data_IF_930449152684
#
_entry.id   IF_930449152684
#
_cell.length_a   1.000
_cell.length_b   1.000
_cell.length_c   1.000
_cell.angle_alpha   90.00
_cell.angle_beta   90.00
_cell.angle_gamma   90.00
#
_symmetry.space_group_name_H-M   'P 1'
#
loop_
_entity.id
_entity.type
_entity.pdbx_description
1 polymer ?
#
# COMPACT_ATOMS: atom_id res chain seq x y z
N UNK A 1 -16.39 7.96 0.45
CA UNK A 1 -14.86 7.52 -0.35
C UNK A 1 -13.73 8.82 0.22
N UNK A 2 -12.68 8.96 0.27
CA UNK A 2 -11.75 9.44 0.04
C UNK A 2 -11.13 9.89 -0.98
N UNK A 3 -10.72 11.04 -1.36
CA UNK A 3 -10.65 11.30 -2.27
C UNK A 3 -9.34 11.29 -3.13
N UNK A 4 -8.65 11.40 -4.63
CA UNK A 4 -8.06 10.72 -5.13
C UNK A 4 -6.76 11.18 -4.05
N UNK A 5 -5.25 10.49 -3.86
CA UNK A 5 -4.16 10.78 -3.16
C UNK A 5 -3.94 12.18 -3.60
N UNK A 6 -3.37 12.69 -2.57
CA UNK A 6 -2.95 14.27 -2.75
C UNK A 6 -3.83 14.63 -1.87
N UNK A 7 -4.92 14.57 -1.43
CA UNK A 7 -5.48 15.49 -0.22
C UNK A 7 -4.96 15.17 1.08
N UNK A 8 -3.95 13.93 1.38
CA UNK A 8 -3.76 13.83 2.87
C UNK A 8 -1.93 14.54 2.55
N UNK A 9 -2.19 15.84 2.45
CA UNK A 9 -0.61 16.49 2.84
C UNK A 9 0.42 15.89 2.30
N UNK A 10 0.28 15.63 1.12
CA UNK A 10 2.02 15.21 0.08
C UNK A 10 2.41 13.46 0.70
N UNK A 11 1.25 12.71 1.40
CA UNK A 11 2.10 11.76 1.34
C UNK A 11 1.59 10.15 0.93
N UNK A 12 2.45 10.12 -0.04
CA UNK A 12 2.54 8.75 -0.65
C UNK A 12 1.69 7.54 -0.34
N UNK A 13 1.15 7.49 1.61
CA UNK A 13 1.42 6.50 1.96
C UNK A 13 0.13 6.80 3.15
N UNK A 14 -1.09 6.03 2.50
CA UNK A 14 -2.61 6.40 4.11
C UNK A 14 -2.14 5.00 5.29
N UNK A 15 -1.48 4.91 6.23
CA UNK A 15 -1.46 3.93 6.96
C UNK A 15 -2.31 3.67 8.15
N UNK A 16 -2.56 2.19 8.21
CA UNK A 16 -3.63 2.00 9.44
C UNK A 16 -2.79 1.79 10.63
N UNK A 17 -3.41 2.37 11.32
CA UNK A 17 -2.53 2.34 12.95
C UNK A 17 -3.40 1.24 13.54
N UNK A 18 -3.06 0.56 14.04
CA UNK A 18 -3.43 -0.75 15.06
C UNK A 18 -2.71 -0.51 16.39
N UNK A 19 -3.94 -0.28 17.63
CA UNK A 19 -3.41 -0.11 19.08
C UNK A 19 -1.86 0.85 19.33
N UNK A 20 -2.01 1.99 18.46
CA UNK A 20 -1.04 3.02 18.12
C UNK A 20 0.23 2.57 17.72
N UNK A 21 -0.17 1.35 17.31
CA UNK A 21 1.12 1.09 16.41
C UNK A 21 1.91 1.41 14.97
N UNK A 22 2.34 2.58 15.03
CA UNK A 22 2.24 2.92 13.42
C UNK A 22 3.08 1.83 12.23
N UNK A 23 3.92 1.01 12.71
CA UNK A 23 4.61 0.75 11.67
C UNK A 23 4.61 -1.17 12.37
N UNK A 24 3.85 -1.79 12.81
CA UNK A 24 3.36 -3.02 13.46
C UNK A 24 2.35 -3.60 13.02
N UNK A 25 1.37 -3.07 11.85
CA UNK A 25 0.58 -3.31 11.23
C UNK A 25 0.86 -3.89 9.47
N UNK A 26 0.64 -5.11 9.61
CA UNK A 26 0.57 -5.85 8.34
C UNK A 26 -0.47 -5.85 7.45
N UNK A 27 -0.71 -5.20 6.43
CA UNK A 27 -1.78 -5.29 5.33
C UNK A 27 -1.39 -6.35 3.97
N UNK A 28 -2.60 -6.94 4.10
CA UNK A 28 -2.64 -8.08 3.18
C UNK A 28 -4.01 -7.75 1.74
N UNK A 29 -3.55 -8.23 0.72
CA UNK A 29 -4.94 -8.18 -0.24
C UNK A 29 -5.05 -9.40 -0.72
N UNK A 30 -5.81 -10.20 -0.45
CA UNK A 30 -5.96 -11.52 -0.88
C UNK A 30 -5.09 -12.04 -0.66
N UNK A 31 -4.56 -12.39 0.89
CA UNK A 31 -3.54 -12.56 0.91
C UNK A 31 -1.74 -12.60 1.08
N UNK A 32 -1.85 -12.07 -0.16
CA UNK A 32 -0.51 -11.02 -0.49
C UNK A 32 -0.11 -9.75 -0.08
N UNK A 33 1.42 -9.72 0.68
CA UNK A 33 1.74 -8.45 2.31
C UNK A 33 2.15 -7.46 0.51
N UNK A 34 1.20 -6.12 1.36
CA UNK A 34 1.67 -5.23 0.66
C UNK A 34 2.23 -4.50 1.07
N UNK A 35 2.90 -4.16 2.49
CA UNK A 35 4.16 -4.03 3.04
C UNK A 35 5.30 -4.16 2.63
N UNK A 36 6.15 -2.83 1.85
CA UNK A 36 7.22 -2.95 1.15
C UNK A 36 8.04 -1.95 1.13
N UNK A 37 9.22 -2.39 2.11
CA UNK A 37 10.52 -1.27 2.66
C UNK A 37 9.29 -0.64 3.77
N UNK A 38 8.72 -1.45 4.53
CA UNK A 38 7.45 -0.74 5.76
C UNK A 38 6.73 0.31 5.10
N UNK A 39 6.33 0.11 3.88
CA UNK A 39 5.74 1.47 3.38
C UNK A 39 4.37 0.45 2.67
N UNK A 40 3.19 0.93 2.98
CA UNK A 40 1.88 0.31 1.94
C UNK A 40 0.96 2.19 1.90
N UNK A 41 -0.14 1.55 1.06
CA UNK A 41 -1.41 2.70 1.07
C UNK A 41 -2.71 2.09 0.69
N UNK A 42 -3.40 2.42 1.63
CA UNK A 42 -4.76 1.83 1.54
C UNK A 42 -5.68 2.25 0.42
N UNK A 43 -5.08 3.56 -0.14
CA UNK A 43 -5.36 4.63 -0.95
C UNK A 43 -5.43 3.98 -2.34
N UNK A 44 -4.89 2.75 -2.75
CA UNK A 44 -4.69 2.04 -3.52
C UNK A 44 -5.63 1.15 -4.38
N UNK A 45 -6.23 0.68 -3.36
CA UNK A 45 -7.32 -0.11 -3.31
C UNK A 45 -8.69 0.38 -3.47
N UNK A 46 -9.43 0.22 -4.97
CA UNK A 46 -10.49 0.87 -5.03
C UNK A 46 -11.96 0.23 -3.82
N UNK A 47 -12.83 0.64 -3.34
CA UNK A 47 -13.57 0.31 -2.07
C UNK A 47 -14.55 -0.05 -3.04
N UNK A 48 -14.94 -0.42 -4.10
CA UNK A 48 -16.01 -0.86 -4.79
C UNK A 48 -15.61 -2.55 -5.12
N UNK A 49 -14.07 -2.81 -5.09
CA UNK A 49 -13.97 -4.42 -5.29
C UNK A 49 -13.62 -4.97 -4.23
N UNK A 50 -13.67 -4.42 -2.55
CA UNK A 50 -13.61 -4.67 -1.63
C UNK A 50 -14.96 -5.74 -1.23
N UNK A 51 -14.46 -6.76 -0.70
CA UNK A 51 -15.68 -7.88 -0.58
C UNK A 51 -15.67 -7.87 0.83
N UNK A 52 -14.86 -8.34 1.78
CA UNK A 52 -14.53 -8.00 3.75
C UNK A 52 -13.46 -7.84 3.65
N UNK A 53 -12.97 -6.78 4.94
CA UNK A 53 -11.79 -6.67 5.24
C UNK A 53 -11.75 -7.57 7.02
N UNK A 54 -10.88 -8.35 6.98
CA UNK A 54 -10.41 -8.81 8.18
C UNK A 54 -8.72 -9.07 8.79
N UNK A 55 -9.45 -9.06 9.87
CA UNK A 55 -8.91 -8.43 11.10
C UNK A 55 -8.12 -8.97 12.23
N UNK A 56 -7.22 -9.76 12.01
CA UNK A 56 -6.16 -10.68 13.02
C UNK A 56 -5.29 -9.59 14.10
N UNK A 57 -5.93 -10.09 15.28
CA UNK A 57 -5.39 -9.08 16.73
C UNK A 57 -4.74 -10.18 17.52
N UNK A 58 -3.55 -9.80 18.26
CA UNK A 58 -3.03 -10.24 19.66
C UNK A 58 -2.60 -11.88 18.85
N UNK A 59 -2.11 -12.76 19.29
CA UNK A 59 -1.09 -14.02 19.39
C UNK A 59 -1.64 -14.69 17.80
N UNK A 60 -2.79 -14.17 17.35
CA UNK A 60 -3.01 -14.76 15.80
C UNK A 60 -2.13 -14.21 14.97
N UNK A 61 -1.32 -12.82 15.26
CA UNK A 61 -0.95 -12.14 14.46
C UNK A 61 0.86 -13.04 14.37
N UNK A 62 1.46 -13.69 15.29
CA UNK A 62 2.36 -14.34 15.54
C UNK A 62 2.62 -15.14 14.11
N UNK A 63 1.51 -15.67 13.49
CA UNK A 63 1.45 -16.43 12.21
C UNK A 63 1.90 -15.45 10.89
N UNK A 64 1.93 -14.23 11.20
CA UNK A 64 2.24 -13.51 10.07
C UNK A 64 3.58 -12.83 9.72
N UNK A 65 4.17 -13.44 11.46
CA UNK A 65 5.70 -12.22 11.51
C UNK A 65 5.86 -11.25 12.17
N UNK A 66 6.99 -11.01 12.32
CA UNK A 66 7.45 -9.32 12.93
C UNK A 66 6.84 -7.94 12.62
N UNK A 67 6.64 -8.21 11.15
CA UNK A 67 5.58 -6.89 10.43
C UNK A 67 4.02 -6.78 11.03
N UNK A 68 3.24 -8.02 11.72
CA UNK A 68 2.16 -7.45 11.94
C UNK A 68 2.33 -7.80 13.93
N UNK A 69 3.44 -7.38 14.54
CA UNK A 69 3.34 -6.88 16.11
C UNK A 69 2.10 -6.02 16.30
N UNK A 70 1.35 -4.94 15.85
CA UNK A 70 0.02 -4.62 16.53
C UNK A 70 -1.09 -5.31 15.62
N UNK A 71 -0.82 -6.18 14.48
CA UNK A 71 -2.01 -6.67 13.88
C UNK A 71 -1.93 -6.73 12.64
N UNK A 72 -2.97 -7.74 11.80
CA UNK A 72 -2.79 -7.91 10.43
C UNK A 72 -4.64 -7.33 10.01
N UNK A 73 -4.43 -6.68 8.65
CA UNK A 73 -5.20 -6.67 8.10
C UNK A 73 -5.54 -7.12 6.78
N UNK A 74 -6.10 -7.67 6.30
CA UNK A 74 -6.46 -8.49 4.89
C UNK A 74 -7.79 -8.11 4.69
N UNK A 75 -7.79 -7.41 3.20
CA UNK A 75 -8.39 -7.33 2.24
C UNK A 75 -8.66 -8.02 1.23
N UNK A 76 -9.57 -8.93 1.43
CA UNK A 76 -10.27 -9.61 0.32
C UNK A 76 -11.39 -8.45 -0.67
N UNK A 77 -10.90 -9.16 -2.29
CA UNK A 77 -11.57 -8.52 -3.09
C UNK A 77 -12.82 -9.33 -3.56
N UNK A 78 -13.74 -8.77 -4.05
CA UNK A 78 -14.78 -9.69 -4.93
C UNK A 78 -14.72 -10.84 -5.86
N UNK A 79 -14.92 -11.96 -5.16
CA UNK A 79 -14.85 -13.13 -6.53
C UNK A 79 -15.77 -13.23 -7.38
N UNK A 80 -16.91 -12.64 -7.24
CA UNK A 80 -18.01 -12.41 -8.17
C UNK A 80 -18.78 -11.17 -8.21
N UNK A 81 -19.12 -10.65 -9.70
CA UNK A 81 -19.05 -8.86 -8.99
C UNK A 81 -20.45 -9.08 -9.73
N UNK A 82 -20.91 -8.07 -9.20
CA UNK A 82 -22.42 -7.62 -10.13
C UNK A 82 -22.00 -6.65 -11.56
N UNK A 83 -22.50 -6.63 -12.48
CA UNK A 83 -22.67 -5.76 -13.44
C UNK A 83 -23.04 -4.13 -13.28
N UNK A 84 -21.72 -3.33 -12.58
CA UNK A 84 -22.69 -2.18 -12.21
C UNK A 84 -21.56 -0.71 -12.90
N UNK A 85 -22.12 0.27 -13.03
CA UNK A 85 -21.84 1.33 -13.97
C UNK A 85 -22.17 2.40 -12.44
N UNK A 86 -20.88 3.08 -12.02
CA UNK A 86 -21.22 4.52 -11.98
C UNK A 86 -20.29 5.66 -11.92
N UNK A 87 -20.73 6.67 -12.13
CA UNK A 87 -20.39 7.84 -12.25
C UNK A 87 -20.64 9.13 -11.05
N UNK A 88 -19.49 9.84 -10.81
CA UNK A 88 -19.36 10.84 -9.61
C UNK A 88 -18.80 12.07 -9.78
N UNK A 89 -19.69 13.48 -9.69
CA UNK A 89 -18.81 14.39 -10.18
C UNK A 89 -18.89 15.31 -8.85
N UNK A 90 -18.22 16.27 -8.50
CA UNK A 90 -17.78 17.00 -7.03
C UNK A 90 -17.05 18.09 -7.63
N UNK A 91 -16.71 19.05 -6.52
CA UNK A 91 -16.07 20.17 -6.46
C UNK A 91 -14.93 20.40 -6.75
N UNK A 92 -14.05 21.19 -7.41
CA UNK A 92 -12.55 21.35 -7.91
C UNK A 92 -12.55 20.41 -9.04
N UNK A 93 -13.44 19.63 -9.89
CA UNK A 93 -13.54 18.53 -11.10
C UNK A 93 -13.14 17.50 -10.95
N UNK A 94 -13.60 17.16 -9.30
CA UNK A 94 -13.74 15.95 -9.28
C UNK A 94 -14.64 14.94 -9.84
N UNK A 95 -14.14 14.08 -10.16
CA UNK A 95 -14.92 12.63 -11.12
C UNK A 95 -14.25 11.11 -10.51
N UNK A 96 -15.53 10.96 -10.76
CA UNK A 96 -15.10 9.11 -10.05
C UNK A 96 -15.68 8.25 -11.04
N UNK A 97 -15.43 7.33 -11.75
CA UNK A 97 -15.92 6.33 -12.50
C UNK A 97 -15.55 4.98 -12.48
N UNK A 98 -16.82 4.25 -11.75
CA UNK A 98 -16.25 2.52 -11.88
C UNK A 98 -17.12 1.77 -12.63
N UNK A 99 -16.39 0.70 -12.93
CA UNK A 99 -17.05 -0.07 -13.71
C UNK A 99 -17.06 -1.35 -14.09
N UNK A 100 -17.82 -2.45 -13.15
CA UNK A 100 -17.81 -3.92 -12.76
C UNK A 100 -18.79 -4.44 -13.65
N UNK A 101 -17.94 -6.35 -14.00
CA UNK A 101 -18.38 -6.95 -14.96
C UNK A 101 -17.86 -8.23 -14.64
N UNK A 102 -18.57 -9.15 -15.03
CA UNK A 102 -18.68 -10.46 -14.73
C UNK A 102 -18.87 -11.57 -16.04
N UNK A 103 -18.10 -12.62 -16.04
CA UNK A 103 -18.11 -13.71 -16.82
C UNK A 103 -18.81 -14.63 -15.95
N UNK A 104 -19.90 -15.47 -16.27
CA UNK A 104 -20.35 -16.31 -15.88
C UNK A 104 -19.97 -16.38 -14.50
N UNK A 105 -19.45 -17.45 -13.53
CA UNK A 105 -18.68 -17.51 -12.04
C UNK A 105 -17.17 -17.45 -12.08
N UNK A 106 -16.59 -17.81 -12.83
CA UNK A 106 -15.18 -18.12 -13.48
C UNK A 106 -14.90 -16.16 -13.67
N UNK A 107 -15.10 -15.00 -13.84
CA UNK A 107 -14.19 -14.41 -14.31
C UNK A 107 -14.78 -13.09 -13.19
N UNK A 108 -14.64 -12.15 -12.84
CA UNK A 108 -14.89 -10.88 -12.45
C UNK A 108 -14.04 -9.97 -12.83
N UNK A 109 -13.77 -8.72 -13.16
CA UNK A 109 -13.42 -7.46 -13.22
C UNK A 109 -13.74 -6.26 -12.27
N UNK A 110 -13.19 -5.71 -12.25
CA UNK A 110 -13.19 -4.12 -11.51
C UNK A 110 -12.74 -3.14 -12.29
N UNK A 111 -12.90 -2.02 -12.45
CA UNK A 111 -12.26 -0.79 -12.75
C UNK A 111 -12.79 0.55 -11.93
N UNK A 112 -11.99 1.21 -11.78
CA UNK A 112 -12.41 2.18 -11.06
C UNK A 112 -11.06 3.68 -11.57
N UNK A 113 -11.60 4.64 -11.60
CA UNK A 113 -11.00 5.68 -11.80
C UNK A 113 -11.68 6.92 -10.96
N UNK A 114 -10.35 7.68 -10.59
CA UNK A 114 -10.44 8.92 -9.77
C UNK A 114 -9.78 10.04 -10.25
N UNK A 115 -10.25 11.45 -10.31
CA UNK A 115 -9.82 12.57 -10.86
C UNK A 115 -10.26 13.48 -9.38
N UNK A 116 -9.15 14.59 -9.52
CA UNK A 116 -8.93 15.72 -9.19
C UNK A 116 -8.38 16.69 -9.34
N UNK A 117 -8.89 17.80 -10.04
CA UNK A 117 -8.54 19.17 -10.70
C UNK A 117 -7.91 19.85 -9.60
N UNK A 118 -7.88 20.96 -10.24
CA UNK A 118 -6.76 22.72 -9.46
C UNK A 118 -7.59 22.50 -7.92
N UNK A 119 -7.09 22.76 -6.75
CA UNK A 119 -7.62 23.19 -5.70
C UNK A 119 -6.36 23.90 -5.39
N UNK A 120 -7.01 25.75 -5.04
CA UNK A 120 -5.58 26.75 -4.33
C UNK A 120 -5.61 27.02 -3.28
N UNK A 121 -4.73 27.20 -2.60
CA UNK A 121 -4.37 27.88 -1.10
C UNK A 121 -5.26 26.71 0.11
N UNK A 122 -4.41 25.12 -0.16
CA UNK A 122 -4.78 24.51 1.08
C UNK A 122 -3.88 24.36 2.11
N UNK A 123 -4.36 24.71 2.98
CA UNK A 123 -3.54 25.27 3.95
C UNK A 123 -3.22 23.87 5.13
N UNK A 124 -2.27 23.51 5.61
CA UNK A 124 -1.33 22.93 6.01
C UNK A 124 -1.88 22.74 7.47
N UNK A 125 -2.54 21.63 8.15
CA UNK A 125 -3.17 21.73 9.20
C UNK A 125 -2.11 21.46 10.39
N UNK A 126 -2.22 22.16 11.45
CA UNK A 126 -1.53 21.93 12.64
C UNK A 126 0.33 22.41 12.67
N UNK A 127 0.56 23.60 12.33
CA UNK A 127 1.53 24.08 12.28
C UNK A 127 3.08 23.43 11.89
N UNK A 128 2.82 21.70 11.11
CA UNK A 128 3.76 21.15 11.19
C UNK A 128 5.00 21.43 9.87
N UNK A 129 4.75 22.45 9.48
CA UNK A 129 5.70 23.02 8.54
C UNK A 129 6.36 24.47 9.03
N UNK A 130 7.01 24.92 8.54
CA UNK A 130 7.46 26.71 8.68
C UNK A 130 6.31 27.31 8.23
N UNK A 131 5.82 28.00 9.74
CA UNK A 131 4.39 28.80 9.28
C UNK A 131 4.30 29.94 8.41
N UNK A 132 3.34 29.95 7.71
CA UNK A 132 3.55 30.89 6.19
C UNK A 132 3.63 29.90 4.80
N UNK A 133 3.38 28.23 4.85
CA UNK A 133 3.63 27.41 4.11
C UNK A 133 2.23 26.98 3.79
N UNK A 134 1.73 27.41 2.67
CA UNK A 134 -0.25 26.21 1.98
C UNK A 134 0.76 25.81 0.58
N UNK A 135 -0.67 24.78 -0.03
CA UNK A 135 -0.11 24.17 -1.60
C UNK A 135 -1.37 24.24 -2.06
N UNK A 136 -0.63 24.04 -3.26
CA UNK A 136 -1.61 24.21 -4.43
C UNK A 136 -1.70 22.28 -5.31
N UNK A 137 -2.78 21.66 -4.84
CA UNK A 137 -3.29 20.55 -6.10
C UNK A 137 -3.27 21.00 -7.27
N UNK A 138 -2.30 21.13 -8.47
CA UNK A 138 -2.86 21.00 -9.76
C UNK A 138 -3.48 20.16 -10.48
N UNK A 139 -3.56 18.55 -10.12
CA UNK A 139 -4.61 17.43 -10.57
C UNK A 139 -3.75 16.26 -9.60
N UNK A 140 -4.42 15.55 -9.25
CA UNK A 140 -3.99 13.98 -8.65
C UNK A 140 -5.65 12.75 -9.59
N UNK A 141 -4.51 12.01 -9.97
CA UNK A 141 -5.45 10.69 -10.68
C UNK A 141 -5.05 9.66 -10.08
N UNK A 142 -5.87 8.70 -10.20
CA UNK A 142 -5.88 7.07 -9.46
C UNK A 142 -6.29 6.82 -10.52
N UNK A 143 -6.12 5.28 -11.26
CA UNK A 143 -6.05 4.12 -11.59
C UNK A 143 -6.31 3.04 -11.39
N UNK A 144 -7.15 2.41 -10.94
CA UNK A 144 -7.35 0.44 -10.34
C UNK A 144 -7.69 -0.22 -11.23
N UNK A 145 -7.54 -1.08 -11.53
CA UNK A 145 -7.99 -2.24 -12.11
C UNK A 145 -7.85 -3.50 -11.13
N UNK A 146 -8.97 -4.72 -10.91
CA UNK A 146 -8.63 -5.70 -9.84
C UNK A 146 -9.64 -6.89 -10.99
N UNK A 147 -8.71 -8.13 -10.77
CA UNK A 147 -9.71 -9.21 -11.51
C UNK A 147 -9.49 -10.26 -10.94
N UNK A 148 -10.39 -11.63 -10.49
CA UNK A 148 -10.12 -12.45 -10.42
C UNK A 148 -10.89 -13.52 -11.83
N UNK A 149 -9.78 -14.76 -11.51
CA UNK A 149 -10.10 -16.03 -12.73
C UNK A 149 -10.33 -17.31 -11.30
N UNK A 150 -11.19 -17.82 -11.52
CA UNK A 150 -11.73 -18.86 -10.64
C UNK A 150 -11.51 -20.33 -11.54
N UNK A 151 -10.29 -20.92 -11.46
CA UNK A 151 -9.55 -22.19 -12.65
C UNK A 151 -10.10 -23.46 -12.20
N UNK A 152 -10.76 -23.50 -11.05
CA UNK A 152 -11.69 -24.67 -9.96
C UNK A 152 -11.81 -24.43 -9.15
N UNK A 153 -12.38 -25.18 -8.51
CA UNK A 153 -13.15 -25.02 -6.86
C UNK A 153 -11.83 -25.32 -6.09
N UNK A 154 -11.63 -23.98 -5.39
CA UNK A 154 -10.77 -23.50 -4.47
C UNK A 154 -9.20 -23.19 -4.81
N UNK A 155 -8.81 -23.18 -6.24
CA UNK A 155 -8.05 -22.69 -7.10
C UNK A 155 -8.50 -21.59 -7.83
N UNK A 156 -7.74 -20.32 -7.87
CA UNK A 156 -8.36 -19.25 -8.32
C UNK A 156 -6.84 -18.46 -8.42
N UNK A 157 -6.92 -17.18 -9.22
CA UNK A 157 -6.07 -15.89 -9.85
C UNK A 157 -6.41 -15.19 -9.48
N UNK A 158 -6.06 -13.93 -8.65
CA UNK A 158 -6.34 -12.39 -8.95
C UNK A 158 -5.08 -11.40 -9.28
N UNK A 159 -5.11 -10.93 -10.08
CA UNK A 159 -4.47 -9.60 -10.04
C UNK A 159 -4.94 -8.31 -9.91
N UNK A 160 -4.45 -7.48 -9.40
CA UNK A 160 -4.66 -5.71 -8.80
C UNK A 160 -3.70 -5.02 -9.71
N UNK A 161 -4.03 -3.75 -10.15
CA UNK A 161 -3.25 -2.97 -10.72
C UNK A 161 -3.36 -1.86 -9.77
N UNK A 162 -3.14 -0.68 -9.45
CA UNK A 162 -2.84 0.37 -9.10
C UNK A 162 -2.07 1.76 -10.13
N UNK A 163 -2.19 2.90 -10.38
CA UNK A 163 -1.53 4.02 -10.58
C UNK A 163 -1.86 5.02 -10.35
N UNK A 164 -0.83 5.93 -9.21
CA UNK A 164 -1.45 7.25 -9.03
C UNK A 164 -0.35 8.27 -9.31
N UNK A 165 -0.84 9.46 -9.77
CA UNK A 165 -0.16 10.61 -10.37
C UNK A 165 -0.62 11.75 -10.16
N UNK A 166 0.25 12.48 -9.45
CA UNK A 166 -0.58 13.71 -8.53
C UNK A 166 0.39 15.03 -8.52
N UNK A 167 0.51 15.79 -8.52
CA UNK A 167 1.18 16.99 -8.91
C UNK A 167 0.66 18.04 -8.09
N UNK A 168 1.58 18.82 -7.08
CA UNK A 168 1.25 19.48 -6.06
C UNK A 168 2.19 20.70 -6.50
N UNK A 169 2.20 22.32 -5.83
CA UNK A 169 2.75 22.80 -5.58
C UNK A 169 2.88 24.13 -4.43
N UNK A 170 3.85 23.58 -3.60
CA UNK A 170 3.86 24.54 -2.21
C UNK A 170 4.11 26.01 -2.96
N UNK A 171 3.93 26.85 -1.83
CA UNK A 171 3.68 28.24 -2.26
C UNK A 171 4.08 28.90 -0.37
N UNK A 172 4.31 30.10 -0.53
CA UNK A 172 4.68 31.10 0.50
C UNK A 172 3.46 31.77 0.62
N UNK A 173 2.84 32.35 1.64
CA UNK A 173 1.38 32.90 2.48
C UNK A 173 2.21 34.19 2.79
N UNK A 174 3.63 34.65 2.33
CA UNK A 174 4.46 35.78 2.72
C UNK A 174 4.19 36.64 4.14
N UNK A 175 3.74 35.40 5.10
CA UNK A 175 3.94 35.81 6.24
C UNK A 175 5.02 37.65 7.06
N UNK A 176 5.74 36.88 5.88
CA UNK A 176 7.25 37.79 6.01
C UNK A 176 7.74 39.04 5.14
N UNK A 177 6.44 39.08 4.64
CA UNK A 177 6.78 40.36 3.63
C UNK A 177 7.52 39.81 2.04
N UNK A 178 8.47 38.84 2.08
CA UNK A 178 9.29 38.52 1.01
C UNK A 178 8.84 37.51 -0.36
N UNK A 179 8.34 37.11 0.10
CA UNK A 179 7.69 35.68 -0.12
C UNK A 179 6.33 35.17 -1.02
N UNK A 180 5.53 36.12 -0.75
CA UNK A 180 3.89 35.87 -0.75
C UNK A 180 3.66 35.65 -2.68
N UNK A 181 3.16 34.23 -2.25
CA UNK A 181 2.72 33.64 -3.73
C UNK A 181 3.75 32.84 -4.35
N UNK A 182 5.16 32.97 -4.20
CA UNK A 182 6.20 32.70 -5.14
C UNK A 182 6.20 31.60 -4.91
N UNK A 183 6.43 30.28 -5.56
CA UNK A 183 6.42 28.71 -6.16
C UNK A 183 7.76 28.37 -5.13
N UNK A 184 7.43 27.79 -4.00
CA UNK A 184 8.47 27.38 -3.21
C UNK A 184 8.82 26.12 -3.63
N UNK A 185 8.39 24.81 -4.18
CA UNK A 185 8.26 23.89 -4.93
C UNK A 185 7.68 23.25 -5.55
N UNK A 186 7.57 22.55 -6.68
CA UNK A 186 6.34 21.14 -7.65
C UNK A 186 7.32 20.00 -6.93
N UNK A 187 6.06 19.17 -6.20
CA UNK A 187 6.31 17.59 -6.26
C UNK A 187 5.28 17.31 -7.19
N UNK A 188 5.53 16.10 -7.71
CA UNK A 188 5.06 14.72 -8.74
C UNK A 188 5.19 13.47 -8.62
N UNK A 189 4.11 12.80 -7.83
CA UNK A 189 4.44 11.57 -7.10
C UNK A 189 3.72 10.71 -8.15
N UNK A 190 4.54 9.70 -8.52
CA UNK A 190 3.92 8.51 -9.64
C UNK A 190 4.33 7.12 -8.73
N UNK A 191 3.12 6.74 -8.65
CA UNK A 191 3.43 5.25 -7.82
C UNK A 191 2.79 4.30 -8.99
N UNK A 192 3.01 3.29 -9.24
CA UNK A 192 2.39 2.03 -10.09
C UNK A 192 2.68 0.95 -9.28
N UNK A 193 2.03 -0.05 -9.17
CA UNK A 193 1.49 -1.27 -8.35
C UNK A 193 1.05 -2.29 -8.73
N UNK A 194 1.61 -3.27 -8.84
CA UNK A 194 1.01 -4.93 -9.67
C UNK A 194 1.18 -6.03 -8.60
N UNK A 195 -0.21 -6.08 -8.13
CA UNK A 195 -0.16 -7.57 -6.96
C UNK A 195 -1.02 -8.32 -8.20
N UNK A 196 -0.14 -9.60 -7.99
CA UNK A 196 -0.73 -10.86 -8.49
C UNK A 196 -1.05 -11.82 -7.38
N UNK A 197 -1.44 -13.02 -7.49
CA UNK A 197 -1.50 -14.22 -6.92
C UNK A 197 -2.13 -15.20 -7.48
N UNK A 198 -1.78 -16.80 -7.07
CA UNK A 198 -1.93 -17.99 -7.62
C UNK A 198 -2.86 -18.74 -6.07
N UNK A 199 -3.83 -18.82 -5.97
CA UNK A 199 -4.52 -19.28 -4.42
C UNK A 199 -5.28 -20.47 -4.77
N UNK A 200 -4.78 -21.34 -3.87
CA UNK A 200 -5.47 -22.72 -3.43
C UNK A 200 -6.19 -22.44 -2.03
N UNK A 201 -7.26 -22.44 -1.79
CA UNK A 201 -7.98 -22.33 -0.53
C UNK A 201 -9.12 -23.48 -0.44
N UNK A 202 -8.73 -25.16 0.21
CA UNK A 202 -9.78 -25.89 0.14
C UNK A 202 -9.25 -27.18 1.14
N UNK A 203 -10.80 -27.90 1.91
CA UNK A 203 -10.29 -28.32 2.85
C UNK A 203 -9.64 -28.41 3.84
N UNK A 204 -9.12 -27.20 4.34
CA UNK A 204 -8.54 -26.68 5.21
C UNK A 204 -7.11 -26.56 4.58
N UNK A 205 -6.53 -26.84 3.81
CA UNK A 205 -5.22 -27.13 2.93
C UNK A 205 -5.31 -25.11 2.48
N UNK A 206 -4.40 -24.20 2.56
CA UNK A 206 -4.33 -23.28 2.08
C UNK A 206 -2.97 -22.74 1.01
N UNK A 207 -2.44 -22.42 0.31
CA UNK A 207 -1.09 -22.43 -0.59
C UNK A 207 -1.57 -21.48 -1.39
N UNK A 208 -0.21 -20.38 -1.27
CA UNK A 208 -0.43 -18.70 -2.27
C UNK A 208 0.76 -18.60 -2.61
N UNK A 209 0.93 -18.42 -3.77
CA UNK A 209 2.18 -18.25 -4.56
C UNK A 209 1.54 -16.84 -5.32
N UNK A 210 2.18 -15.81 -4.89
CA UNK A 210 2.19 -14.28 -5.27
C UNK A 210 3.65 -13.50 -5.71
N UNK A 211 3.16 -12.42 -6.03
CA UNK A 211 4.58 -10.99 -6.80
C UNK A 211 3.46 -9.81 -6.62
N UNK A 212 4.47 -9.28 -6.11
CA UNK A 212 4.18 -7.71 -5.91
C UNK A 212 4.98 -7.03 -6.10
N UNK A 213 4.73 -5.81 -7.53
CA UNK A 213 5.72 -5.23 -7.62
C UNK A 213 5.05 -3.94 -7.38
N UNK A 214 5.85 -2.32 -6.94
CA UNK A 214 5.54 -1.40 -6.57
C UNK A 214 6.97 -0.29 -7.59
N UNK A 215 6.68 0.10 -8.30
CA UNK A 215 7.58 1.22 -8.56
C UNK A 215 6.63 3.28 -8.12
N UNK A 216 8.00 3.54 -7.45
CA UNK A 216 7.64 4.94 -7.35
C UNK A 216 8.47 5.83 -7.53
N UNK A 217 7.78 7.05 -7.84
CA UNK A 217 8.91 8.09 -8.38
C UNK A 217 8.34 9.33 -7.86
N UNK A 218 9.52 10.35 -7.18
CA UNK A 218 8.83 11.54 -6.73
C UNK A 218 9.85 12.63 -7.23
N UNK A 219 9.44 13.39 -7.94
CA UNK A 219 10.05 14.46 -8.91
C UNK A 219 9.68 15.76 -8.16
N UNK A 220 11.01 16.60 -7.81
CA UNK A 220 10.98 17.74 -6.47
C UNK A 220 11.30 18.94 -7.80
N UNK A 221 10.88 19.68 -8.36
CA UNK A 221 11.67 20.99 -8.87
C UNK A 221 12.09 21.91 -7.42
N UNK A 222 13.36 22.51 -7.29
CA UNK A 222 13.77 23.49 -6.49
C UNK A 222 13.65 24.86 -7.17
N UNK A 223 13.33 25.56 -7.49
CA UNK A 223 13.71 27.02 -7.50
C UNK A 223 15.24 27.21 -6.85
N UNK A 224 15.95 27.67 -7.66
CA UNK A 224 17.51 27.77 -7.11
C UNK A 224 18.24 28.46 -6.35
N UNK A 225 16.86 29.97 -6.34
CA UNK A 225 16.83 30.93 -5.25
C UNK A 225 16.28 30.19 -3.88
N UNK A 226 16.81 29.15 -3.29
CA UNK A 226 16.30 29.20 -2.10
C UNK A 226 16.72 30.22 -1.43
N UNK A 227 14.97 30.51 -0.45
CA UNK A 227 14.49 31.58 0.43
C UNK A 227 15.48 32.28 0.90
N UNK A 228 16.91 31.66 1.32
CA UNK A 228 17.92 31.67 2.12
C UNK A 228 19.05 32.12 1.56
N UNK A 229 19.07 32.36 -0.27
CA UNK A 229 20.43 32.53 -0.69
C UNK A 229 20.40 33.79 -0.48
N UNK A 230 21.39 34.60 0.27
CA UNK A 230 21.56 35.81 0.19
C UNK A 230 21.38 36.62 -1.38
N UNK A 231 20.63 37.57 -1.26
CA UNK A 231 21.15 38.47 -2.26
C UNK A 231 20.10 37.92 -3.64
N UNK A 232 20.06 36.36 -3.83
CA UNK A 232 19.64 36.23 -5.41
C UNK A 232 18.16 36.48 -5.83
N UNK A 233 17.98 37.01 -7.10
CA UNK A 233 16.71 37.28 -7.53
C UNK A 233 15.82 35.73 -7.98
N UNK A 234 15.05 35.82 -7.29
CA UNK A 234 14.13 34.38 -8.01
C UNK A 234 14.42 34.48 -9.28
N UNK A 235 14.83 33.63 -10.17
CA UNK A 235 14.74 33.19 -11.61
C UNK A 235 14.04 31.98 -11.93
N UNK A 236 12.41 32.10 -12.05
CA UNK A 236 11.66 31.06 -12.66
C UNK A 236 12.02 30.13 -13.46
N UNK A 237 13.15 30.61 -14.36
CA UNK A 237 13.96 29.54 -15.17
C UNK A 237 15.07 28.65 -15.19
N UNK A 238 15.40 28.71 -14.18
CA UNK A 238 16.66 27.78 -13.11
C UNK A 238 15.70 27.17 -12.20
N UNK A 239 15.24 26.15 -12.77
CA UNK A 239 14.54 24.95 -11.92
C UNK A 239 15.69 23.99 -12.13
N UNK A 240 16.05 23.39 -10.93
CA UNK A 240 16.54 22.24 -10.75
C UNK A 240 15.34 21.27 -10.11
N UNK A 241 15.46 20.17 -11.32
CA UNK A 241 14.79 19.06 -11.44
C UNK A 241 15.23 18.02 -10.43
N UNK A 242 14.92 17.40 -9.52
CA UNK A 242 15.65 16.09 -8.72
C UNK A 242 14.13 14.91 -9.10
N UNK A 243 14.87 13.81 -9.11
CA UNK A 243 14.01 12.54 -9.29
C UNK A 243 14.50 11.68 -8.16
N UNK A 244 13.61 10.86 -7.21
CA UNK A 244 13.91 9.90 -6.54
C UNK A 244 12.69 8.89 -6.47
N UNK A 245 13.67 7.77 -6.93
CA UNK A 245 12.97 6.18 -7.78
C UNK A 245 13.34 5.16 -6.40
N UNK A 246 12.01 4.67 -6.29
CA UNK A 246 12.36 3.61 -5.50
C UNK A 246 11.05 2.32 -6.15
N UNK A 247 11.85 1.24 -6.18
CA UNK A 247 11.25 -0.09 -6.98
C UNK A 247 11.74 -0.77 -6.26
N UNK A 248 10.19 -1.50 -5.33
CA UNK A 248 10.00 -2.36 -4.30
C UNK A 248 9.59 -3.87 -5.54
N UNK A 249 10.16 -4.86 -5.01
CA UNK A 249 9.61 -6.30 -5.57
C UNK A 249 9.39 -6.88 -4.54
N UNK A 250 8.58 -7.98 -4.32
CA UNK A 250 8.38 -9.34 -3.78
C UNK A 250 7.95 -10.18 -4.48
N UNK A 251 8.65 -11.18 -3.97
CA UNK A 251 7.97 -12.87 -4.41
C UNK A 251 7.78 -14.07 -3.23
N UNK A 252 6.70 -13.99 -2.97
CA UNK A 252 6.70 -15.12 -1.86
C UNK A 252 5.87 -16.48 -2.50
N UNK A 253 5.48 -17.45 -1.50
CA UNK A 253 5.08 -19.00 -1.17
C UNK A 253 4.69 -19.15 0.09
N UNK A 254 3.57 -19.21 0.29
CA UNK A 254 2.89 -19.93 1.55
C UNK A 254 1.99 -20.97 1.50
N UNK A 255 2.48 -21.94 2.55
CA UNK A 255 1.66 -23.14 2.39
C UNK A 255 1.54 -23.74 3.74
N UNK A 256 -0.30 -24.05 4.10
CA UNK A 256 -0.53 -24.39 5.56
C UNK A 256 -1.63 -25.49 5.56
N UNK A 257 -1.84 -26.22 6.36
CA UNK A 257 -2.63 -27.41 6.67
C UNK A 257 -3.49 -27.00 8.34
N UNK A 258 -5.06 -26.84 8.28
CA UNK A 258 -5.75 -27.45 9.56
C UNK A 258 -5.84 -28.45 9.70
N UNK A 259 -5.35 -29.19 10.67
CA UNK A 259 -5.83 -30.38 11.04
C UNK A 259 -7.11 -30.78 12.68
N UNK A 260 -8.10 -31.03 12.31
CA UNK A 260 -9.30 -31.00 13.67
C UNK A 260 -8.98 -32.26 14.58
N UNK A 261 -9.44 -32.01 16.17
CA UNK A 261 -9.15 -33.02 16.38
C UNK A 261 -10.50 -32.85 17.65
N UNK A 262 -10.84 -33.64 18.49
CA UNK A 262 -12.36 -33.88 19.34
C UNK A 262 -12.25 -32.38 20.16
N UNK A 263 -11.77 -32.17 20.24
CA UNK A 263 -11.30 -30.82 21.55
C UNK A 263 -10.20 -29.42 20.90
N UNK A 264 -10.02 -29.52 19.73
CA UNK A 264 -9.10 -27.98 18.77
C UNK A 264 -8.55 -28.53 17.50
N UNK A 265 -7.88 -27.88 17.21
CA UNK A 265 -7.11 -27.84 15.72
C UNK A 265 -4.96 -27.78 16.40
N UNK A 266 -4.84 -28.37 15.41
CA UNK A 266 -3.44 -27.82 14.90
C UNK A 266 -3.81 -27.23 13.48
N UNK A 267 -2.64 -26.04 13.62
CA UNK A 267 -2.22 -25.19 11.80
C UNK A 267 -0.95 -25.66 12.27
N UNK A 268 -0.19 -26.13 10.94
CA UNK A 268 1.50 -26.13 10.75
C UNK A 268 1.31 -25.71 8.94
N UNK A 269 2.14 -24.96 9.04
CA UNK A 269 2.59 -23.84 8.15
C UNK A 269 4.02 -23.82 7.35
N UNK A 270 4.48 -23.33 6.78
CA UNK A 270 5.32 -22.41 5.84
C UNK A 270 5.83 -21.68 4.87
N UNK A 271 6.24 -20.60 4.80
CA UNK A 271 6.48 -19.25 4.05
C UNK A 271 7.81 -19.37 3.48
N UNK A 272 7.98 -19.05 2.33
CA UNK A 272 9.12 -18.31 1.64
C UNK A 272 8.69 -16.95 1.23
N UNK A 273 9.68 -15.91 1.72
CA UNK A 273 9.65 -14.73 0.79
C UNK A 273 10.84 -13.72 0.54
N UNK A 274 10.80 -13.51 -0.45
CA UNK A 274 12.29 -12.60 -1.48
C UNK A 274 11.91 -11.11 -1.89
N UNK A 275 12.24 -10.44 -0.67
CA UNK A 275 12.41 -8.66 -1.10
C UNK A 275 13.49 -8.25 -1.84
N UNK A 276 13.18 -7.44 -2.41
CA UNK A 276 14.07 -6.53 -3.62
C UNK A 276 13.64 -5.22 -3.51
N UNK A 277 14.76 -4.20 -3.21
CA UNK A 277 13.95 -3.23 -3.50
C UNK A 277 15.50 -2.31 -4.44
N UNK A 278 15.25 -1.00 -5.22
CA UNK A 278 16.45 0.10 -6.01
C UNK A 278 15.89 0.95 -5.65
N UNK A 279 17.11 1.80 -4.75
CA UNK A 279 16.63 2.89 -4.53
C UNK A 279 17.41 3.73 -4.98
N UNK A 280 17.16 4.75 -6.00
CA UNK A 280 17.82 6.19 -6.45
C UNK A 280 17.53 7.17 -5.96
N UNK A 281 18.55 7.83 -5.71
CA UNK A 281 18.59 9.33 -4.60
C UNK A 281 19.52 9.95 -4.67
N UNK A 282 20.00 10.38 -6.27
CA UNK A 282 21.79 10.43 -6.86
C UNK A 282 22.22 9.79 -7.11
N UNK A 283 21.94 8.33 -6.07
CA UNK A 283 23.25 7.00 -6.50
C UNK A 283 22.17 6.21 -6.28
N UNK A 284 22.45 4.96 -7.09
CA UNK A 284 21.75 3.62 -7.09
C UNK A 284 21.72 2.57 -5.80
N UNK A 285 20.92 2.27 -4.36
CA UNK A 285 21.26 1.30 -4.08
C UNK A 285 20.44 0.22 -3.89
N UNK A 286 20.83 -1.00 -3.96
CA UNK A 286 19.99 -2.13 -3.76
C UNK A 286 20.07 -3.01 -2.80
N UNK A 287 18.72 -3.60 -2.88
CA UNK A 287 18.83 -4.29 -1.61
C UNK A 287 17.88 -5.92 -1.80
N UNK A 288 18.51 -6.59 -1.60
CA UNK A 288 17.88 -8.20 -1.75
C UNK A 288 17.40 -9.18 -0.18
N UNK A 289 16.70 -9.75 0.48
CA UNK A 289 16.59 -10.47 0.99
C UNK A 289 15.85 -11.47 0.87
N UNK A 290 16.49 -12.79 1.73
CA UNK A 290 15.46 -14.05 1.70
C UNK A 290 14.59 -14.61 3.13
N UNK A 291 13.44 -14.58 3.09
CA UNK A 291 13.30 -15.05 4.38
C UNK A 291 12.39 -16.50 4.10
N UNK A 292 12.81 -17.27 5.42
CA UNK A 292 12.03 -18.84 5.13
C UNK A 292 11.45 -18.80 6.80
N UNK A 293 10.14 -19.00 7.19
CA UNK A 293 9.38 -19.27 8.17
C UNK A 293 9.00 -20.49 8.45
N UNK A 294 8.59 -21.07 9.49
CA UNK A 294 7.54 -22.19 9.78
C UNK A 294 7.01 -21.82 10.83
N UNK A 295 5.65 -21.65 11.05
CA UNK A 295 5.06 -21.52 11.76
C UNK A 295 3.36 -22.78 12.44
N UNK A 296 3.30 -22.39 13.30
CA UNK A 296 2.15 -23.34 14.32
C UNK A 296 1.34 -22.84 14.50
N UNK A 297 0.00 -23.12 14.72
CA UNK A 297 -0.96 -22.63 15.73
C UNK A 297 -1.47 -24.27 16.51
N UNK A 298 -1.74 -24.06 17.78
CA UNK A 298 -2.38 -25.04 18.38
C UNK A 298 -3.59 -24.36 19.10
N UNK A 299 -5.19 -24.79 18.91
CA UNK A 299 -6.02 -24.30 19.33
C UNK A 299 -6.83 -25.36 20.23
N UNK A 300 -7.31 -25.48 21.67
CA UNK A 300 -7.66 -26.29 22.77
C UNK A 300 -8.83 -25.60 23.58
N UNK A 301 -9.80 -26.76 23.47
CA UNK A 301 -10.94 -25.72 24.41
C UNK A 301 -10.78 -27.18 25.36
N UNK A 302 -10.38 -26.53 27.16
CA UNK A 302 -10.29 -27.10 28.17
C UNK A 302 -12.17 -27.29 28.34
N UNK A 303 -12.60 -26.55 28.10
CA UNK A 303 -14.17 -26.26 28.42
C UNK A 303 -15.03 -26.06 27.40
N UNK A 304 -16.24 -25.55 27.25
CA UNK A 304 -17.02 -24.55 26.78
C UNK A 304 -16.71 -23.21 26.68
N UNK A 305 -16.41 -23.12 27.59
CA UNK A 305 -16.07 -21.77 27.81
C UNK A 305 -14.64 -21.29 28.12
N UNK A 306 -13.09 -21.75 28.29
CA UNK A 306 -11.99 -21.99 28.07
C UNK A 306 -11.64 -22.03 26.95
N UNK A 307 -11.15 -21.44 25.91
CA UNK A 307 -10.29 -21.97 24.69
C UNK A 307 -8.50 -21.01 25.21
N UNK A 308 -7.47 -22.02 25.20
CA UNK A 308 -6.14 -21.85 24.64
C UNK A 308 -6.05 -21.66 23.31
N UNK A 309 -5.12 -21.01 23.14
CA UNK A 309 -4.68 -20.73 22.07
C UNK A 309 -2.83 -20.15 22.01
N UNK A 310 -2.04 -21.47 21.13
CA UNK A 310 -0.49 -21.00 21.52
C UNK A 310 -0.20 -21.02 19.96
N UNK A 311 0.44 -20.24 19.78
CA UNK A 311 1.03 -19.52 18.51
C UNK A 311 2.39 -19.48 18.79
N UNK A 312 2.91 -19.80 17.49
CA UNK A 312 4.56 -20.20 17.61
C UNK A 312 4.76 -19.47 15.89
N UNK A 313 6.15 -19.36 15.74
CA UNK A 313 6.93 -18.88 14.64
C UNK A 313 8.24 -19.01 14.80
N UNK A 314 8.87 -19.31 13.57
CA UNK A 314 10.51 -19.35 13.73
C UNK A 314 10.99 -18.17 12.15
N UNK A 315 11.54 -17.31 12.09
CA UNK A 315 11.80 -17.10 10.57
C UNK A 315 13.13 -16.54 10.71
N UNK A 316 13.94 -17.31 9.63
CA UNK A 316 15.19 -17.29 8.93
C UNK A 316 15.71 -16.24 7.79
N UNK A 317 16.48 -15.23 7.98
CA UNK A 317 16.54 -14.26 7.33
C UNK A 317 18.15 -14.65 6.87
N UNK A 318 17.75 -14.62 5.62
CA UNK A 318 19.57 -14.72 4.79
C UNK A 318 20.19 -13.61 4.11
N UNK A 319 21.45 -13.82 4.35
CA UNK A 319 22.27 -12.11 3.87
C UNK A 319 21.89 -11.67 2.50
N UNK A 320 21.57 -10.76 2.12
CA UNK A 320 20.66 -9.72 1.52
C UNK A 320 22.79 -8.93 0.90
N UNK A 321 22.29 -9.46 -0.52
CA UNK A 321 23.52 -8.59 -1.25
C UNK A 321 24.07 -7.65 -1.24
N UNK A 322 23.81 -7.00 -0.68
CA UNK A 322 24.74 -5.65 -0.01
C UNK A 322 25.07 -5.71 1.33
N UNK A 323 25.68 -7.14 1.65
CA UNK A 323 26.72 -7.91 2.94
C UNK A 323 25.89 -7.51 4.52
N UNK A 324 24.90 -6.91 4.31
CA UNK A 324 24.31 -6.78 5.82
C UNK A 324 23.74 -8.26 6.54
N UNK A 325 23.61 -8.41 7.60
CA UNK A 325 23.28 -9.52 8.49
C UNK A 325 22.78 -9.32 9.10
N UNK A 326 21.13 -9.59 9.18
CA UNK A 326 20.13 -9.52 10.34
C UNK A 326 20.08 -10.49 11.48
#
# INVERSE_FOLDING_TARGET
SQGPRGLSQGTMTAKAVIRGVEKGTLVLVNGVPMNQSGMYSLQDIASDSVEKVEIVRGGGAVLYGSEASGGVINIITKGTRDIKVKAGFGNYGQQNYVVSAQAGDKFGITYSYDHMGKVDHISHPDGGRPAGMYYNIIRAEHNYVDWRYNITDGLYFTHAYSENNSHYVYRYDGRNGKNKGQPGQDMIYKTRENVAGLHYDKDDLKADFYYHKRDMSTGKSKTEVAPYAKRGRYDPDKRIFTKTENNDETIGFNLSNRWYFDKGSVLIGGDFRRDMADVVDGNTYHYARNMYSLYGQLEYDFTGATRANLNLRQTWVAKDDAGNRY
#
